data_IF_623454136018
#
_entry.id   IF_623454136018
#
_cell.length_a   1.000
_cell.length_b   1.000
_cell.length_c   1.000
_cell.angle_alpha   90.00
_cell.angle_beta   90.00
_cell.angle_gamma   90.00
#
_symmetry.space_group_name_H-M   'P 1'
#
loop_
_entity.id
_entity.type
_entity.pdbx_description
1 polymer ?
#
# COMPACT_ATOMS: atom_id res chain seq x y z
N UNK A 1 -1.00 15.91 -6.89
CA UNK A 1 -1.47 15.98 -5.31
C UNK A 1 -0.27 17.38 -5.18
N UNK A 2 -0.46 18.14 -4.36
CA UNK A 2 0.76 19.17 -3.86
C UNK A 2 1.29 18.31 -3.29
N UNK A 3 2.75 18.50 -3.92
CA UNK A 3 4.24 18.17 -3.56
C UNK A 3 4.80 18.74 -2.04
N UNK A 4 4.42 17.90 -0.93
CA UNK A 4 4.64 18.57 0.38
C UNK A 4 4.26 17.84 1.50
N UNK A 5 2.89 17.62 1.62
CA UNK A 5 1.97 17.28 2.72
C UNK A 5 2.52 15.71 2.90
N UNK A 6 3.36 15.18 2.74
CA UNK A 6 3.69 13.70 3.17
C UNK A 6 2.56 12.62 3.06
N UNK A 7 1.62 13.09 2.20
CA UNK A 7 0.63 12.12 1.72
C UNK A 7 0.88 10.38 1.68
N UNK A 8 1.68 10.33 0.85
CA UNK A 8 2.33 9.07 0.29
C UNK A 8 3.19 8.36 1.52
N UNK A 9 3.47 8.81 2.59
CA UNK A 9 4.15 8.56 3.44
C UNK A 9 3.49 8.29 4.39
N UNK A 10 1.98 8.92 4.76
CA UNK A 10 1.50 8.77 5.94
C UNK A 10 0.42 7.26 5.09
N UNK A 11 0.42 7.56 3.69
CA UNK A 11 -0.36 6.05 3.50
C UNK A 11 0.35 4.75 3.45
N UNK A 12 1.34 4.98 3.60
CA UNK A 12 2.38 3.52 3.57
C UNK A 12 2.02 3.32 5.47
N UNK A 13 2.87 4.35 5.95
CA UNK A 13 2.56 3.89 7.59
C UNK A 13 1.28 3.32 8.45
N UNK A 14 -0.21 3.93 7.55
CA UNK A 14 -1.68 3.53 7.84
C UNK A 14 -1.82 2.36 6.85
N UNK A 15 -1.47 2.33 6.29
CA UNK A 15 -1.25 0.67 5.58
C UNK A 15 -0.39 -0.37 6.50
N UNK A 16 0.42 -0.62 6.49
CA UNK A 16 1.41 -1.13 7.66
C UNK A 16 0.72 -1.32 8.64
N UNK A 17 0.16 0.28 9.51
CA UNK A 17 -0.51 -0.37 10.98
C UNK A 17 -1.72 -1.24 10.45
N UNK A 18 -2.48 -0.92 9.73
CA UNK A 18 -3.85 -2.36 9.60
C UNK A 18 -3.45 -2.99 9.23
N UNK A 19 -2.49 -3.57 8.03
CA UNK A 19 -1.82 -5.02 7.80
C UNK A 19 -1.29 -5.60 8.88
N UNK A 20 -0.76 -5.10 9.91
CA UNK A 20 -0.02 -5.57 11.37
C UNK A 20 -1.34 -6.41 12.17
N UNK A 21 -0.57 -8.12 12.34
CA UNK A 21 -1.76 -8.69 12.94
C UNK A 21 -1.46 -8.55 14.77
N UNK A 22 -0.41 -8.13 15.31
CA UNK A 22 0.19 -7.76 16.41
C UNK A 22 -0.31 -6.31 17.40
N UNK A 23 -0.92 -5.72 16.56
CA UNK A 23 -1.23 -4.42 16.81
C UNK A 23 -2.13 -3.40 16.16
N UNK A 24 -3.22 -2.94 16.71
CA UNK A 24 -4.10 -2.47 15.69
C UNK A 24 -4.00 -0.65 15.83
N UNK A 25 -3.20 0.07 16.48
CA UNK A 25 -2.53 1.22 16.16
C UNK A 25 -1.68 1.22 15.70
N UNK A 26 -0.60 0.43 15.77
CA UNK A 26 1.13 0.85 15.15
C UNK A 26 1.60 -0.80 14.63
N UNK A 27 2.22 -0.47 13.24
CA UNK A 27 3.25 -1.95 12.54
C UNK A 27 4.38 -1.87 13.35
N UNK A 28 3.99 -3.05 13.94
CA UNK A 28 4.85 -3.89 15.12
C UNK A 28 6.40 -3.84 14.34
N UNK A 29 6.84 -4.20 12.92
CA UNK A 29 7.93 -4.41 12.62
C UNK A 29 8.49 -5.53 12.73
N UNK A 30 7.90 -6.62 13.26
CA UNK A 30 9.04 -7.86 13.77
C UNK A 30 7.63 -9.01 12.98
N UNK A 31 6.02 -8.61 13.19
CA UNK A 31 5.37 -9.83 12.63
C UNK A 31 5.62 -10.14 10.82
N UNK A 32 5.20 -11.43 10.75
CA UNK A 32 5.49 -11.94 9.58
C UNK A 32 4.53 -10.85 8.26
N UNK A 33 3.31 -10.29 8.56
CA UNK A 33 2.76 -9.50 7.76
C UNK A 33 3.75 -7.84 7.86
N UNK A 34 4.47 -7.79 8.58
CA UNK A 34 5.03 -5.96 8.85
C UNK A 34 6.35 -6.69 7.93
N UNK A 35 6.76 -8.02 8.24
CA UNK A 35 8.33 -8.31 7.24
C UNK A 35 7.50 -8.10 5.70
N UNK A 36 6.53 -8.69 5.26
CA UNK A 36 5.77 -9.00 3.52
C UNK A 36 5.50 -7.19 3.15
N UNK A 37 4.96 -6.36 4.10
CA UNK A 37 4.80 -5.01 3.91
C UNK A 37 6.25 -4.20 3.97
N UNK A 38 7.10 -4.25 4.80
CA UNK A 38 8.43 -3.84 4.43
C UNK A 38 8.99 -4.19 3.35
N UNK A 39 9.11 -5.48 2.77
CA UNK A 39 9.53 -6.14 1.32
C UNK A 39 8.77 -5.26 0.33
N UNK A 40 7.02 -4.76 0.39
CA UNK A 40 6.30 -4.28 -0.34
C UNK A 40 5.47 -5.53 -1.24
N UNK A 41 5.69 -6.29 -0.65
CA UNK A 41 5.04 -8.06 -0.97
C UNK A 41 4.21 -8.29 -0.90
N UNK A 42 3.29 -7.57 0.28
CA UNK A 42 2.08 -8.05 1.13
C UNK A 42 1.14 -8.84 -0.08
N UNK A 43 0.37 -9.64 0.12
CA UNK A 43 -0.29 -10.55 -0.43
C UNK A 43 -1.89 -9.18 -0.69
N UNK A 44 -2.12 -8.83 0.66
CA UNK A 44 -3.32 -7.97 0.43
C UNK A 44 -2.77 -6.53 0.40
N UNK A 45 -1.58 -5.88 -0.03
CA UNK A 45 -1.54 -4.49 -0.47
C UNK A 45 -0.92 -4.17 -1.46
N UNK A 46 -1.46 -3.85 -2.56
CA UNK A 46 -1.75 -3.20 -3.61
C UNK A 46 -1.09 -1.80 -3.85
N UNK A 47 -0.56 -1.13 -4.84
CA UNK A 47 -0.32 -0.22 -5.14
C UNK A 47 -1.09 0.59 -6.58
N UNK A 48 -1.25 0.65 -6.94
CA UNK A 48 -2.37 0.71 -8.29
C UNK A 48 -1.57 2.43 -8.80
N UNK A 49 -0.87 2.61 -9.89
CA UNK A 49 -0.16 3.66 -10.06
C UNK A 49 -0.31 3.82 -11.59
N UNK A 50 -0.95 4.88 -11.96
CA UNK A 50 -0.55 5.12 -13.78
C UNK A 50 0.35 5.23 -14.50
N UNK A 51 0.50 4.10 -15.33
CA UNK A 51 1.12 3.23 -16.41
C UNK A 51 2.23 4.90 -16.72
N UNK A 52 1.66 6.02 -17.07
CA UNK A 52 2.31 7.57 -17.72
C UNK A 52 1.87 8.20 -16.63
N UNK A 53 2.72 9.12 -16.10
CA UNK A 53 2.37 10.48 -15.52
C UNK A 53 1.40 11.20 -16.53
N UNK A 54 0.67 11.73 -15.79
CA UNK A 54 -1.15 12.50 -16.17
C UNK A 54 -1.84 11.72 -16.77
N UNK A 55 -2.12 9.84 -17.06
CA UNK A 55 -3.18 9.58 -17.54
C UNK A 55 -3.87 8.75 -16.13
N UNK A 56 -5.04 8.65 -16.53
CA UNK A 56 -6.10 8.09 -15.70
C UNK A 56 -5.88 6.55 -15.35
N UNK A 57 -6.22 6.36 -14.35
CA UNK A 57 -5.65 4.57 -13.92
C UNK A 57 -6.85 3.97 -14.66
N UNK A 58 -6.85 2.85 -15.53
CA UNK A 58 -7.73 2.06 -16.06
C UNK A 58 -8.46 1.16 -15.64
N UNK A 59 -9.70 0.79 -16.09
CA UNK A 59 -10.43 -0.39 -15.27
C UNK A 59 -9.93 -1.83 -15.31
N UNK A 60 -9.15 -2.00 -16.11
CA UNK A 60 -8.17 -3.29 -16.36
C UNK A 60 -7.12 -2.96 -15.58
N UNK A 61 -6.13 -1.96 -15.16
CA UNK A 61 -6.06 -2.54 -14.22
C UNK A 61 -6.22 -2.82 -12.68
N UNK A 62 -7.29 -1.97 -12.61
CA UNK A 62 -8.31 -2.50 -11.35
C UNK A 62 -8.54 -4.07 -11.27
N UNK A 63 -9.26 -4.46 -11.97
CA UNK A 63 -9.52 -5.44 -12.91
C UNK A 63 -8.63 -6.48 -12.64
N UNK A 64 -6.57 -6.40 -12.67
CA UNK A 64 -6.15 -7.14 -12.44
C UNK A 64 -5.46 -7.32 -11.12
N UNK A 65 -5.80 -5.85 -10.43
CA UNK A 65 -5.56 -6.41 -8.58
C UNK A 65 -6.13 -7.11 -8.16
N UNK A 66 -7.64 -7.54 -8.51
CA UNK A 66 -9.19 -8.00 -7.95
C UNK A 66 -8.80 -9.08 -8.20
N UNK A 67 -7.95 -10.23 -8.91
CA UNK A 67 -8.15 -11.46 -9.64
C UNK A 67 -6.93 -12.05 -8.76
N UNK A 68 -6.10 -11.50 -8.01
CA UNK A 68 -4.81 -12.20 -7.40
C UNK A 68 -5.30 -13.39 -6.22
#
# INVERSE_FOLDING_TARGET
SDKGLAVEMLVEFFSHALLCQNYSSEACGFCHSCQLTKSQSHPDLHWIRPEKEGKAITVDQIRACNRL
#
